data_IF_427602746426
#
_entry.id   IF_427602746426
#
_cell.length_a   1.000
_cell.length_b   1.000
_cell.length_c   1.000
_cell.angle_alpha   90.00
_cell.angle_beta   90.00
_cell.angle_gamma   90.00
#
_symmetry.space_group_name_H-M   'P 1'
#
loop_
_entity.id
_entity.type
_entity.pdbx_description
1 polymer ?
#
# COMPACT_ATOMS: atom_id res chain seq x y z
N UNK A 1 9.60 -18.95 -16.71
CA UNK A 1 9.62 -18.21 -15.60
C UNK A 1 9.24 -16.51 -15.47
N UNK A 2 10.17 -15.52 -16.03
CA UNK A 2 9.75 -14.34 -15.95
C UNK A 2 8.36 -13.44 -16.08
N UNK A 3 8.04 -14.47 -16.87
CA UNK A 3 6.36 -14.15 -17.43
C UNK A 3 5.12 -14.18 -16.42
N UNK A 4 5.45 -15.30 -15.51
CA UNK A 4 5.08 -16.21 -14.66
C UNK A 4 5.10 -15.52 -13.36
N UNK A 5 6.29 -14.98 -13.13
CA UNK A 5 6.30 -13.88 -11.78
C UNK A 5 5.57 -12.82 -11.89
N UNK A 6 5.38 -11.96 -13.17
CA UNK A 6 5.32 -10.47 -13.53
C UNK A 6 3.59 -11.03 -13.59
N UNK A 7 2.90 -12.04 -14.05
CA UNK A 7 1.25 -12.08 -13.82
C UNK A 7 1.23 -12.60 -12.31
N UNK A 8 1.76 -13.61 -11.67
CA UNK A 8 1.47 -13.76 -10.42
C UNK A 8 1.56 -12.34 -9.23
N UNK A 9 2.74 -11.62 -9.50
CA UNK A 9 2.92 -10.02 -8.88
C UNK A 9 1.49 -9.34 -9.13
N UNK A 10 2.01 -8.92 -10.39
CA UNK A 10 0.94 -8.18 -10.81
C UNK A 10 -0.62 -8.78 -10.11
N UNK A 11 -1.21 -10.08 -10.58
CA UNK A 11 -2.32 -9.97 -9.99
C UNK A 11 -2.39 -10.48 -7.95
N UNK A 12 -1.48 -10.45 -7.67
CA UNK A 12 -1.07 -10.20 -6.10
C UNK A 12 -1.29 -8.77 -5.86
N UNK A 13 -0.54 -7.84 -6.34
CA UNK A 13 -0.96 -6.80 -5.86
C UNK A 13 -2.16 -6.22 -6.43
N UNK A 14 -2.76 -6.31 -7.64
CA UNK A 14 -3.79 -5.65 -7.95
C UNK A 14 -5.07 -5.94 -7.11
N UNK A 15 -4.84 -7.45 -7.19
CA UNK A 15 -5.87 -8.05 -5.77
C UNK A 15 -6.40 -7.44 -4.47
N UNK A 16 -5.14 -6.86 -3.99
CA UNK A 16 -4.62 -6.51 -2.83
C UNK A 16 -4.84 -5.14 -2.91
N UNK A 17 -4.39 -4.05 -3.89
CA UNK A 17 -4.88 -2.86 -3.32
C UNK A 17 -6.43 -2.73 -4.39
N UNK A 18 -7.22 -3.49 -4.82
CA UNK A 18 -8.69 -3.44 -5.32
C UNK A 18 -9.60 -2.90 -4.10
N UNK A 19 -10.20 -1.67 -4.12
CA UNK A 19 -11.29 -1.22 -3.35
C UNK A 19 -10.38 -0.57 -1.76
N UNK A 20 -9.10 -0.29 -2.04
CA UNK A 20 -8.52 0.22 -0.58
C UNK A 20 -8.93 1.81 -1.01
N UNK A 21 -8.88 2.35 0.20
CA UNK A 21 -9.26 3.46 1.11
C UNK A 21 -8.27 4.51 -0.14
N UNK A 22 -7.30 4.42 -0.70
CA UNK A 22 -6.36 5.20 -1.89
C UNK A 22 -7.26 5.26 -2.81
N UNK A 23 -8.42 4.42 -3.02
CA UNK A 23 -8.51 4.28 -4.63
C UNK A 23 -9.95 4.97 -4.51
N UNK A 24 -10.78 4.89 -2.83
CA UNK A 24 -11.61 5.89 -2.96
C UNK A 24 -11.89 7.32 -3.02
N UNK A 25 -10.54 7.60 -2.50
CA UNK A 25 -10.04 8.97 -1.93
C UNK A 25 -9.69 9.35 -3.43
N UNK A 26 -9.10 9.07 -4.09
CA UNK A 26 -8.66 8.99 -6.05
C UNK A 26 -9.95 9.16 -6.50
N UNK A 27 -10.97 8.84 -6.52
CA UNK A 27 -12.12 8.65 -7.38
C UNK A 27 -13.01 9.89 -7.03
N UNK A 28 -13.22 10.04 -5.62
CA UNK A 28 -13.50 11.74 -4.83
C UNK A 28 -12.28 12.54 -5.54
N UNK A 29 -11.11 12.36 -5.17
CA UNK A 29 -10.48 13.91 -5.95
C UNK A 29 -10.59 13.79 -7.91
N UNK A 30 -10.89 12.51 -8.46
CA UNK A 30 -11.20 12.90 -9.29
C UNK A 30 -12.58 13.51 -9.96
N UNK A 31 -13.66 13.20 -9.45
CA UNK A 31 -14.75 13.91 -9.14
C UNK A 31 -15.00 15.44 -8.88
N UNK A 32 -13.93 16.10 -7.80
CA UNK A 32 -13.82 17.00 -7.65
C UNK A 32 -12.62 18.08 -8.66
N UNK A 33 -11.67 17.42 -8.96
CA UNK A 33 -10.52 18.01 -9.72
C UNK A 33 -11.19 18.61 -11.15
N UNK A 34 -12.44 17.83 -11.62
CA UNK A 34 -12.37 18.29 -13.31
C UNK A 34 -11.72 17.87 -14.20
N UNK A 35 -10.37 17.25 -13.58
CA UNK A 35 -9.33 16.53 -14.44
C UNK A 35 -8.96 15.27 -14.32
N UNK A 36 -9.02 14.55 -14.57
CA UNK A 36 -9.37 12.71 -14.48
C UNK A 36 -8.37 12.43 -15.20
N UNK A 37 -7.45 12.95 -15.99
CA UNK A 37 -6.56 12.65 -16.31
C UNK A 37 -5.26 12.81 -15.53
N UNK A 38 -5.12 13.87 -15.18
CA UNK A 38 -4.36 14.75 -14.36
C UNK A 38 -4.34 13.42 -13.13
N UNK A 39 -5.43 13.73 -12.23
CA UNK A 39 -5.43 13.05 -11.07
C UNK A 39 -5.04 11.23 -11.31
N UNK A 40 -5.27 10.48 -12.56
CA UNK A 40 -4.52 9.12 -12.65
C UNK A 40 -3.25 9.28 -12.92
N UNK A 41 -3.00 9.96 -13.36
CA UNK A 41 -1.10 9.96 -13.65
C UNK A 41 -0.59 10.21 -12.17
N UNK A 42 -1.44 11.26 -11.41
CA UNK A 42 -0.54 11.63 -10.59
C UNK A 42 -0.87 10.15 -9.18
N UNK A 43 -1.92 9.28 -9.05
CA UNK A 43 -2.35 8.60 -8.11
C UNK A 43 -1.67 7.15 -8.98
N UNK A 44 -1.30 6.69 -10.21
CA UNK A 44 -0.63 5.59 -11.04
C UNK A 44 0.55 6.24 -10.83
N UNK A 45 1.47 7.13 -10.71
CA UNK A 45 2.93 7.59 -10.29
C UNK A 45 3.40 7.19 -9.23
N UNK A 46 2.32 7.36 -8.23
CA UNK A 46 2.58 7.39 -6.68
C UNK A 46 3.02 5.89 -6.06
N UNK A 47 2.02 5.21 -7.10
CA UNK A 47 1.88 3.55 -7.15
C UNK A 47 2.99 2.99 -7.38
N UNK A 48 3.92 3.53 -8.63
CA UNK A 48 4.44 3.08 -9.13
C UNK A 48 5.87 3.23 -8.42
N UNK A 49 5.87 4.63 -8.15
CA UNK A 49 6.69 5.26 -7.19
C UNK A 49 7.09 4.26 -6.11
N UNK A 50 5.98 4.30 -5.17
CA UNK A 50 5.67 3.48 -3.74
C UNK A 50 6.37 1.93 -4.08
N UNK A 51 5.57 1.45 -4.60
CA UNK A 51 6.22 -0.15 -5.38
C UNK A 51 7.46 -0.30 -5.11
N UNK A 52 7.97 0.66 -6.25
CA UNK A 52 9.32 0.54 -6.56
C UNK A 52 10.05 0.53 -4.96
N UNK A 53 10.11 1.98 -4.50
CA UNK A 53 10.83 2.11 -3.10
C UNK A 53 10.31 0.96 -1.90
N UNK A 54 9.11 0.18 -2.36
CA UNK A 54 8.88 -1.14 -0.95
C UNK A 54 9.93 -2.26 -1.72
N UNK A 55 9.79 -2.76 -3.29
CA UNK A 55 10.67 -3.78 -3.88
C UNK A 55 12.23 -3.32 -3.66
N UNK A 56 12.68 -2.27 -3.69
CA UNK A 56 13.96 -1.66 -3.76
C UNK A 56 14.31 -1.69 -2.16
N UNK A 57 13.77 -1.61 -1.38
CA UNK A 57 13.92 -1.73 0.29
C UNK A 57 14.19 -3.29 0.61
N UNK A 58 13.13 -4.15 0.12
CA UNK A 58 13.24 -5.42 0.46
C UNK A 58 14.09 -5.93 -0.72
N UNK A 59 14.54 -5.66 -1.54
CA UNK A 59 15.67 -6.23 -2.19
C UNK A 59 17.11 -5.74 -1.18
N UNK A 60 17.19 -4.64 -0.80
CA UNK A 60 18.56 -4.01 0.19
C UNK A 60 18.40 -4.88 1.39
N UNK A 61 17.55 -5.08 1.71
CA UNK A 61 17.15 -5.86 3.38
C UNK A 61 17.47 -7.66 3.33
N UNK A 62 17.50 -7.99 1.86
CA UNK A 62 17.81 -9.51 1.31
C UNK A 62 18.94 -9.71 1.63
N UNK A 63 19.28 -10.54 2.68
CA UNK A 63 20.47 -11.25 2.91
C UNK A 63 20.75 -10.65 3.90
N UNK A 64 20.72 -9.10 4.23
CA UNK A 64 21.47 -8.28 5.34
C UNK A 64 20.42 -8.31 7.04
N UNK A 65 19.43 -9.13 6.66
CA UNK A 65 18.77 -9.08 8.14
C UNK A 65 17.75 -10.55 8.04
N UNK A 66 17.52 -11.63 8.82
CA UNK A 66 16.91 -12.17 9.07
C UNK A 66 15.34 -12.06 9.13
N UNK A 67 14.80 -12.53 8.01
CA UNK A 67 13.61 -12.98 7.43
C UNK A 67 12.43 -13.27 8.52
N UNK A 68 13.01 -13.77 9.62
CA UNK A 68 11.94 -14.02 10.39
C UNK A 68 11.72 -12.62 11.67
N UNK A 69 13.00 -12.13 11.70
CA UNK A 69 12.69 -10.87 12.44
C UNK A 69 12.34 -9.65 11.56
N UNK A 70 12.13 -9.78 10.09
CA UNK A 70 11.80 -8.81 9.17
C UNK A 70 10.00 -9.34 9.53
N UNK A 71 9.75 -10.52 9.78
CA UNK A 71 8.29 -10.72 10.10
C UNK A 71 7.59 -10.36 11.14
N UNK A 72 7.94 -10.77 12.56
CA UNK A 72 8.15 -10.55 13.55
C UNK A 72 7.54 -9.12 13.73
N UNK A 73 9.14 -8.10 13.21
CA UNK A 73 8.40 -6.82 13.38
C UNK A 73 7.37 -6.22 12.54
N UNK A 74 7.58 -6.47 11.50
CA UNK A 74 6.14 -6.30 10.41
C UNK A 74 5.08 -6.69 11.35
N UNK A 75 4.66 -7.61 11.26
CA UNK A 75 3.15 -8.42 12.37
C UNK A 75 3.26 -7.61 13.39
N UNK A 76 4.07 -7.36 14.12
CA UNK A 76 4.22 -5.98 16.09
C UNK A 76 3.74 -5.02 15.24
N UNK A 77 4.19 -4.11 14.17
CA UNK A 77 3.57 -3.06 13.56
C UNK A 77 2.33 -2.92 13.55
N UNK A 78 1.81 -4.06 12.61
CA UNK A 78 0.27 -4.21 12.08
C UNK A 78 -0.88 -4.60 13.42
N UNK A 79 -0.17 -5.37 14.51
CA UNK A 79 -1.25 -5.34 15.41
C UNK A 79 -1.04 -3.85 16.31
N UNK A 80 -0.11 -3.09 16.22
CA UNK A 80 -0.21 -2.31 17.39
C UNK A 80 -0.81 -0.60 16.40
N UNK A 81 -0.47 -0.76 15.25
CA UNK A 81 -1.17 0.02 14.17
C UNK A 81 -2.81 -0.07 14.17
N UNK A 82 -2.95 -1.60 13.29
CA UNK A 82 -4.66 -2.05 13.81
C UNK A 82 -5.22 -1.75 15.12
N UNK A 83 -4.80 -1.85 16.37
CA UNK A 83 -5.68 -1.65 17.67
C UNK A 83 -5.28 -0.03 17.79
N UNK A 84 -4.32 0.29 17.84
CA UNK A 84 -4.77 2.29 17.51
C UNK A 84 -5.44 2.41 16.60
N UNK A 85 -6.46 1.79 15.80
CA UNK A 85 -7.33 2.58 14.79
C UNK A 85 -8.51 2.21 15.09
N UNK A 86 -8.30 0.92 15.46
CA UNK A 86 -9.63 0.43 16.33
C UNK A 86 -9.96 1.71 17.63
N UNK A 87 -8.77 1.66 18.42
CA UNK A 87 -9.08 2.55 19.64
C UNK A 87 -9.21 4.05 19.53
N UNK A 88 -8.85 4.61 18.45
CA UNK A 88 -9.19 5.54 17.68
C UNK A 88 -10.63 5.80 17.20
N UNK A 89 -11.07 4.47 16.66
CA UNK A 89 -12.17 4.64 16.44
C UNK A 89 -13.58 4.88 17.16
N UNK A 90 -12.87 4.15 18.92
CA UNK A 90 -13.78 4.21 19.63
C UNK A 90 -14.15 5.75 20.25
N UNK A 91 -12.56 6.45 20.25
CA UNK A 91 -12.68 7.60 20.80
C UNK A 91 -13.46 8.72 20.03
N UNK A 92 -13.88 8.27 19.25
CA UNK A 92 -15.20 9.49 18.83
C UNK A 92 -14.56 10.64 18.42
N UNK A 93 -13.69 11.12 17.12
CA UNK A 93 -13.34 12.65 17.03
C UNK A 93 -14.14 13.38 18.07
N UNK A 94 -13.74 14.28 18.83
CA UNK A 94 -14.50 15.71 19.17
C UNK A 94 -14.17 16.21 18.24
N UNK A 95 -15.24 16.26 17.23
CA UNK A 95 -15.49 17.18 16.20
C UNK A 95 -16.84 16.77 15.14
#
# INVERSE_FOLDING_TARGET
MALRVFFSTFGLVFLAELGDKTQLATAGLAAESGNRWLVFAASASALVVSSFLAAFAGAWLHGRVDAALITRVGGALFVVIGGWMIYSSFQGSPG
#
